data_IF_176776438411
#
_entry.id   IF_176776438411
#
_cell.length_a   1.000
_cell.length_b   1.000
_cell.length_c   1.000
_cell.angle_alpha   90.00
_cell.angle_beta   90.00
_cell.angle_gamma   90.00
#
_symmetry.space_group_name_H-M   'P 1'
#
loop_
_entity.id
_entity.type
_entity.pdbx_description
1 polymer ?
#
# COMPACT_ATOMS: atom_id res chain seq x y z
N UNK A 1 -3.58 -8.31 15.50
CA UNK A 1 -3.39 -7.64 14.00
C UNK A 1 -3.66 -8.57 13.01
N UNK A 2 -5.10 -9.06 12.89
CA UNK A 2 -5.13 -9.51 11.58
C UNK A 2 -4.46 -9.97 10.38
N UNK A 3 -4.57 -8.80 9.83
CA UNK A 3 -3.40 -8.95 8.22
C UNK A 3 -2.11 -8.84 8.42
N UNK A 4 -1.02 -8.52 10.09
CA UNK A 4 -0.16 -8.72 9.67
C UNK A 4 -0.07 -10.11 10.06
N UNK A 5 -0.82 -10.90 10.54
CA UNK A 5 -0.56 -12.85 11.16
C UNK A 5 -1.07 -13.13 9.86
N UNK A 6 -2.02 -12.96 8.21
CA UNK A 6 -2.12 -12.93 7.62
C UNK A 6 -1.11 -13.22 6.69
N UNK A 7 -0.30 -12.03 6.56
CA UNK A 7 0.73 -11.29 5.87
C UNK A 7 1.96 -12.37 6.26
N UNK A 8 2.07 -13.20 7.12
CA UNK A 8 2.95 -13.53 8.04
C UNK A 8 2.66 -15.01 7.54
N UNK A 9 1.57 -15.91 7.74
CA UNK A 9 1.40 -17.05 7.45
C UNK A 9 2.33 -18.02 8.44
N UNK A 10 3.22 -19.07 7.85
CA UNK A 10 3.87 -20.13 8.65
C UNK A 10 5.38 -19.32 9.04
N UNK A 11 5.78 -18.47 7.73
CA UNK A 11 7.14 -17.60 8.00
C UNK A 11 7.01 -16.61 9.47
N UNK A 12 6.25 -16.40 9.96
CA UNK A 12 6.10 -15.25 10.20
C UNK A 12 6.33 -14.23 10.59
N UNK A 13 6.25 -12.98 11.31
CA UNK A 13 6.54 -11.81 11.56
C UNK A 13 7.48 -11.15 10.36
N UNK A 14 8.82 -11.92 10.51
CA UNK A 14 10.37 -11.58 9.88
C UNK A 14 9.94 -12.02 8.47
N UNK A 15 8.78 -12.47 8.10
CA UNK A 15 8.90 -13.16 6.78
C UNK A 15 9.10 -12.07 5.53
N UNK A 16 9.25 -10.97 5.28
CA UNK A 16 9.83 -10.16 4.12
C UNK A 16 11.09 -9.08 4.84
N UNK A 17 11.54 -9.37 5.94
CA UNK A 17 12.89 -8.70 6.43
C UNK A 17 13.88 -8.75 5.68
N UNK A 18 14.16 -9.98 4.58
CA UNK A 18 15.36 -9.84 4.09
C UNK A 18 14.89 -8.94 2.45
N UNK A 19 13.82 -8.42 2.62
CA UNK A 19 13.62 -8.37 0.96
C UNK A 19 13.46 -6.37 1.40
N UNK A 20 12.56 -6.02 2.69
CA UNK A 20 12.12 -4.47 2.89
C UNK A 20 13.25 -4.08 3.99
N UNK A 21 14.01 -5.02 4.72
CA UNK A 21 15.09 -4.41 6.05
C UNK A 21 13.96 -4.47 7.34
N UNK A 22 12.67 -4.61 6.96
CA UNK A 22 11.05 -4.51 8.09
C UNK A 22 10.88 -5.71 8.76
N UNK A 23 10.47 -6.13 10.05
CA UNK A 23 9.22 -7.04 9.91
C UNK A 23 8.55 -6.47 9.77
N UNK A 24 6.69 -7.49 9.90
CA UNK A 24 5.74 -7.03 9.78
C UNK A 24 5.02 -6.41 11.32
N UNK A 25 4.28 -5.51 10.80
CA UNK A 25 4.00 -4.63 11.65
C UNK A 25 2.75 -3.59 11.58
N UNK A 26 1.99 -3.06 12.61
CA UNK A 26 0.82 -2.44 11.66
C UNK A 26 1.26 -0.98 11.75
N UNK A 27 2.42 -0.49 11.75
CA UNK A 27 2.80 0.97 11.77
C UNK A 27 3.41 0.64 10.17
N UNK A 28 3.63 0.13 9.29
CA UNK A 28 4.03 0.27 8.08
C UNK A 28 2.84 0.31 7.08
N UNK A 29 3.20 0.84 5.61
CA UNK A 29 2.08 0.80 4.96
C UNK A 29 1.75 -0.11 4.37
N UNK A 30 2.20 -1.35 4.21
CA UNK A 30 1.48 -2.67 3.23
C UNK A 30 0.28 -3.38 4.50
N UNK A 31 0.31 -3.55 5.65
CA UNK A 31 -0.94 -3.61 5.87
C UNK A 31 -2.01 -3.09 5.62
N UNK A 32 -1.40 -1.62 5.78
CA UNK A 32 -2.84 -0.63 5.43
C UNK A 32 -3.04 -0.56 4.04
N UNK A 33 -2.30 -0.77 3.07
CA UNK A 33 -2.69 -1.11 1.86
C UNK A 33 -3.79 -2.04 1.51
N UNK A 34 -3.19 -3.30 2.13
CA UNK A 34 -4.31 -4.77 2.09
C UNK A 34 -5.05 -4.48 2.43
N UNK A 35 -5.66 -3.48 4.23
CA UNK A 35 -6.89 -3.30 4.72
C UNK A 35 -7.81 -3.00 3.42
N UNK A 36 -6.95 -1.10 3.13
CA UNK A 36 -8.10 -0.72 2.33
C UNK A 36 -8.04 -1.70 0.91
N UNK A 37 -7.96 -2.45 0.32
CA UNK A 37 -8.01 -3.01 -0.46
C UNK A 37 -9.18 -3.99 -0.59
N UNK A 38 -9.13 -4.85 0.66
CA UNK A 38 -9.72 -5.99 1.07
C UNK A 38 -11.22 -5.35 1.65
N UNK A 39 -11.09 -4.14 1.93
CA UNK A 39 -12.29 -3.48 2.70
C UNK A 39 -13.43 -2.28 2.17
N UNK A 40 -12.49 -1.32 1.06
CA UNK A 40 -13.65 -0.65 0.50
C UNK A 40 -13.93 -1.60 -0.77
N UNK A 41 -15.43 -1.25 -0.95
CA UNK A 41 -15.77 -1.91 -2.25
C UNK A 41 -15.30 -1.42 -3.46
N UNK A 42 -14.88 -2.36 -4.70
CA UNK A 42 -14.59 -2.34 -5.34
C UNK A 42 -13.02 -1.85 -5.71
N UNK A 43 -12.07 -1.30 -4.62
CA UNK A 43 -11.01 -0.95 -4.75
C UNK A 43 -9.98 -1.51 -5.08
N UNK A 44 -9.93 -3.53 -4.71
CA UNK A 44 -9.19 -4.14 -5.44
C UNK A 44 -9.34 -4.32 -6.86
N UNK A 45 -10.48 -4.39 -7.31
CA UNK A 45 -10.89 -4.45 -9.35
C UNK A 45 -10.01 -2.98 -9.79
N UNK A 46 -10.53 -2.42 -9.10
CA UNK A 46 -9.84 -1.12 -9.81
C UNK A 46 -8.76 -0.56 -9.33
N UNK A 47 -7.67 -1.21 -8.67
CA UNK A 47 -6.77 -1.22 -7.89
C UNK A 47 -5.68 -1.94 -9.05
N UNK A 48 -6.68 -3.33 -9.61
CA UNK A 48 -6.10 -4.38 -10.93
C UNK A 48 -6.35 -3.82 -11.98
N UNK A 49 -6.99 -2.86 -12.23
CA UNK A 49 -7.27 -2.33 -13.80
C UNK A 49 -6.89 -1.06 -13.91
N UNK A 50 -5.46 -0.59 -13.11
CA UNK A 50 -5.03 0.81 -13.00
C UNK A 50 -5.57 1.89 -12.79
N UNK A 51 -6.66 1.86 -11.80
CA UNK A 51 -7.49 2.97 -11.99
C UNK A 51 -7.19 3.78 -10.86
N UNK A 52 -6.42 3.18 -9.44
CA UNK A 52 -5.66 3.38 -8.54
C UNK A 52 -4.24 3.79 -8.50
N UNK A 53 -3.95 4.68 -7.58
CA UNK A 53 -2.70 4.57 -7.12
C UNK A 53 -2.39 5.31 -5.70
N UNK A 54 -1.45 4.01 -5.21
CA UNK A 54 -0.89 4.33 -4.10
C UNK A 54 0.21 5.18 -3.86
N UNK A 55 0.51 5.93 -2.47
CA UNK A 55 1.67 6.79 -2.57
C UNK A 55 1.77 7.25 -1.12
N UNK A 56 2.68 7.16 -0.11
CA UNK A 56 2.86 8.28 1.43
C UNK A 56 2.34 9.64 0.86
N UNK A 57 3.01 10.51 1.92
CA UNK A 57 2.28 11.76 1.97
C UNK A 57 2.81 12.73 0.96
N UNK A 58 4.41 12.54 0.80
CA UNK A 58 5.20 13.22 -0.03
C UNK A 58 5.32 12.66 -1.20
N UNK A 59 4.58 11.44 -1.99
CA UNK A 59 3.98 11.36 -3.68
C UNK A 59 2.51 11.69 -3.94
N UNK A 60 1.55 11.97 -2.24
CA UNK A 60 0.01 12.89 -2.38
C UNK A 60 0.40 13.97 -2.89
N UNK A 61 1.05 14.68 -1.95
CA UNK A 61 1.55 16.31 -2.52
C UNK A 61 2.35 16.51 -3.28
N UNK A 62 3.59 15.92 -4.13
CA UNK A 62 3.79 15.80 -5.44
C UNK A 62 2.90 15.60 -6.41
N UNK A 63 2.29 14.41 -6.73
CA UNK A 63 0.95 14.33 -7.25
C UNK A 63 -0.09 15.25 -7.46
N UNK A 64 -0.51 16.10 -6.44
CA UNK A 64 -1.18 17.83 -6.34
C UNK A 64 -0.55 18.48 -6.72
N UNK A 65 0.84 18.88 -6.80
CA UNK A 65 1.58 19.94 -6.95
C UNK A 65 1.83 20.27 -8.10
N UNK A 66 1.71 18.84 -8.99
CA UNK A 66 2.21 18.46 -10.09
C UNK A 66 1.07 18.05 -11.15
N UNK A 67 0.03 18.77 -10.95
CA UNK A 67 -1.37 18.52 -12.18
C UNK A 67 -2.33 17.42 -11.75
N UNK A 68 -2.09 16.27 -10.22
CA UNK A 68 -3.22 15.60 -10.05
C UNK A 68 -4.09 14.95 -11.53
N UNK A 69 -4.87 14.31 -11.35
CA UNK A 69 -5.91 13.87 -12.60
C UNK A 69 -5.63 14.73 -13.94
N UNK A 70 -5.12 15.98 -14.24
CA UNK A 70 -4.30 16.31 -15.19
C UNK A 70 -3.05 16.26 -15.92
N UNK A 71 -2.39 15.49 -15.69
CA UNK A 71 -1.32 14.85 -15.73
C UNK A 71 -0.48 14.67 -14.45
N UNK A 72 -0.83 14.99 -13.65
CA UNK A 72 0.35 14.60 -12.27
C UNK A 72 1.60 13.84 -12.37
N UNK A 73 2.83 13.74 -11.74
CA UNK A 73 3.97 13.30 -11.65
C UNK A 73 3.56 11.79 -10.53
N UNK A 74 3.31 10.74 -10.74
CA UNK A 74 3.41 9.73 -9.54
C UNK A 74 4.77 9.04 -9.26
N UNK A 75 5.42 9.07 -8.21
CA UNK A 75 6.76 8.40 -7.65
C UNK A 75 6.41 7.80 -6.09
N UNK A 76 6.77 7.11 -5.86
CA UNK A 76 7.08 6.24 -4.94
C UNK A 76 8.02 5.02 -4.81
#
# INVERSE_FOLDING_TARGET
QKICNELAGDKGADRYKEICGLGLSTYFSGPKVKWILDNVEGARARAEAGDLLFGNMDTWVLWNLTGGTNGGVHIT
#
